data_IF_162458782963
#
_entry.id   IF_162458782963
#
_cell.length_a   1.000
_cell.length_b   1.000
_cell.length_c   1.000
_cell.angle_alpha   90.00
_cell.angle_beta   90.00
_cell.angle_gamma   90.00
#
_symmetry.space_group_name_H-M   'P 1'
#
loop_
_entity.id
_entity.type
_entity.pdbx_description
1 polymer ?
#
# COMPACT_ATOMS: atom_id res chain seq x y z
N UNK A 1 19.33 15.13 6.81
CA UNK A 1 20.29 13.94 6.83
C UNK A 1 20.49 13.93 5.33
N UNK A 2 21.52 14.91 4.92
CA UNK A 2 22.46 15.04 3.52
C UNK A 2 23.23 13.83 3.07
N UNK A 3 23.67 13.30 4.04
CA UNK A 3 24.71 12.38 3.67
C UNK A 3 24.29 10.70 2.91
N UNK A 4 22.99 10.88 3.35
CA UNK A 4 22.16 9.47 2.91
C UNK A 4 22.16 9.61 1.03
N UNK A 5 21.58 10.71 0.88
CA UNK A 5 20.92 11.20 -0.48
C UNK A 5 22.78 11.28 -1.25
N UNK A 6 23.43 11.94 -1.08
CA UNK A 6 24.69 11.83 -1.66
C UNK A 6 25.18 10.72 -2.36
N UNK A 7 25.14 9.74 -1.10
CA UNK A 7 25.73 8.39 -1.35
C UNK A 7 24.52 7.64 -2.22
N UNK A 8 23.25 7.40 -2.17
CA UNK A 8 22.42 7.92 -3.29
C UNK A 8 22.84 8.26 -4.64
N UNK A 9 23.29 9.49 -4.82
CA UNK A 9 23.84 10.04 -6.06
C UNK A 9 24.73 9.29 -6.34
N UNK A 10 25.57 8.82 -5.64
CA UNK A 10 27.08 8.24 -6.56
C UNK A 10 26.90 7.09 -6.78
N UNK A 11 25.66 5.98 -5.91
CA UNK A 11 25.40 4.97 -6.49
C UNK A 11 24.96 4.88 -7.52
N UNK A 12 24.23 6.31 -8.63
CA UNK A 12 23.18 6.35 -9.41
C UNK A 12 24.71 7.06 -10.33
N UNK A 13 25.35 7.51 -10.23
CA UNK A 13 26.66 8.38 -11.29
C UNK A 13 27.87 7.20 -11.28
N UNK A 14 27.81 5.81 -10.54
CA UNK A 14 28.48 4.51 -10.88
C UNK A 14 29.81 4.83 -9.91
N UNK A 15 29.86 6.03 -9.11
CA UNK A 15 31.56 6.74 -8.52
C UNK A 15 31.64 5.15 -7.25
N UNK A 16 30.41 4.59 -6.63
CA UNK A 16 31.04 3.80 -5.77
C UNK A 16 29.70 2.94 -5.58
N UNK A 17 29.80 1.27 -5.10
CA UNK A 17 29.27 0.29 -5.03
C UNK A 17 28.40 0.47 -3.84
N UNK A 18 26.42 0.15 -4.09
CA UNK A 18 26.48 -0.15 -3.21
C UNK A 18 26.04 -0.79 -1.82
N UNK A 19 27.05 -1.84 -1.77
CA UNK A 19 27.47 -2.28 -0.42
C UNK A 19 28.51 -1.24 0.33
N UNK A 20 29.44 -0.43 -0.55
CA UNK A 20 30.03 0.16 0.00
C UNK A 20 29.82 1.28 0.75
N UNK A 21 28.37 2.34 -0.35
CA UNK A 21 27.57 3.36 0.19
C UNK A 21 26.99 3.25 1.30
N UNK A 22 26.51 1.85 1.54
CA UNK A 22 25.77 1.48 2.97
C UNK A 22 26.94 1.47 4.31
N UNK A 23 28.08 1.00 4.07
CA UNK A 23 29.31 1.03 4.92
C UNK A 23 29.64 2.33 5.41
N UNK A 24 29.85 2.99 4.32
CA UNK A 24 30.71 4.67 4.63
C UNK A 24 29.27 5.29 5.16
N UNK A 25 28.33 5.05 5.14
CA UNK A 25 27.12 5.39 5.40
C UNK A 25 27.30 5.74 7.33
N UNK A 26 27.13 4.40 7.68
CA UNK A 26 27.15 3.74 8.63
C UNK A 26 28.19 4.14 9.36
N UNK A 27 29.57 4.29 8.88
CA UNK A 27 31.04 4.90 9.54
C UNK A 27 30.75 6.70 10.07
N UNK A 28 30.02 6.80 8.87
CA UNK A 28 29.26 8.78 9.47
C UNK A 28 28.64 8.84 10.38
N UNK A 29 27.64 7.61 10.47
CA UNK A 29 26.79 7.59 11.64
C UNK A 29 27.89 7.87 12.74
N UNK A 30 28.41 6.68 13.02
CA UNK A 30 29.29 6.53 14.30
C UNK A 30 29.87 7.54 14.42
N UNK A 31 30.75 8.42 13.62
CA UNK A 31 31.37 9.36 14.25
C UNK A 31 29.96 10.38 14.51
N UNK A 32 29.28 10.74 14.13
CA UNK A 32 28.83 11.96 14.41
C UNK A 32 27.74 11.34 15.72
N UNK A 33 27.79 10.32 16.42
CA UNK A 33 27.49 9.56 17.64
C UNK A 33 25.83 9.32 17.88
N UNK A 34 25.31 9.48 16.33
CA UNK A 34 23.58 9.01 16.01
C UNK A 34 23.93 7.50 15.90
N UNK A 35 22.84 7.00 16.85
CA UNK A 35 22.15 5.32 16.77
C UNK A 35 21.55 4.96 15.20
N UNK A 36 22.24 3.68 14.48
CA UNK A 36 20.88 3.75 13.11
C UNK A 36 20.31 3.24 13.58
N UNK A 37 19.06 3.25 13.06
CA UNK A 37 17.53 2.74 13.69
C UNK A 37 17.73 1.46 13.14
N UNK A 38 18.64 1.10 12.03
CA UNK A 38 18.85 -0.73 11.75
C UNK A 38 20.21 -0.90 11.66
N UNK A 39 20.46 -2.14 11.86
CA UNK A 39 21.58 -2.39 11.99
C UNK A 39 22.54 -2.48 10.62
N UNK A 40 23.49 -2.63 10.68
CA UNK A 40 24.45 -2.63 9.22
C UNK A 40 24.12 -4.13 8.62
N UNK A 41 23.72 -5.13 9.15
CA UNK A 41 23.89 -6.70 8.34
C UNK A 41 22.21 -6.87 7.78
N UNK A 42 21.18 -5.79 8.63
CA UNK A 42 20.05 -5.43 8.11
C UNK A 42 20.25 -4.60 6.65
N UNK A 43 20.81 -3.75 6.57
CA UNK A 43 20.93 -2.66 5.44
C UNK A 43 22.06 -3.46 4.46
N UNK A 44 22.69 -4.20 4.68
CA UNK A 44 23.29 -5.34 3.57
C UNK A 44 22.46 -6.23 3.18
N UNK A 45 21.56 -6.64 3.64
CA UNK A 45 20.60 -7.21 3.12
C UNK A 45 20.20 -7.35 1.51
N UNK A 46 20.30 -7.56 0.46
CA UNK A 46 19.32 -7.52 -0.58
C UNK A 46 18.32 -7.38 -0.53
N UNK A 47 17.57 -6.87 -0.13
CA UNK A 47 15.83 -6.19 -0.78
C UNK A 47 15.67 -6.95 -2.22
N UNK A 48 14.78 -7.91 -2.32
CA UNK A 48 14.64 -7.92 -4.09
C UNK A 48 13.20 -6.86 -4.28
N UNK A 49 13.21 -5.35 -4.31
CA UNK A 49 12.32 -4.64 -4.89
C UNK A 49 11.58 -5.54 -5.80
N UNK A 50 10.49 -6.19 -5.22
CA UNK A 50 9.13 -6.59 -6.23
C UNK A 50 8.61 -5.73 -6.31
N UNK A 51 8.35 -4.72 -7.73
CA UNK A 51 7.77 -3.17 -7.58
C UNK A 51 6.48 -3.70 -7.47
N UNK A 52 5.95 -3.16 -6.40
CA UNK A 52 4.29 -2.90 -6.23
C UNK A 52 4.19 -1.59 -6.59
N UNK A 53 4.77 -1.38 -7.79
CA UNK A 53 4.63 0.20 -8.42
C UNK A 53 4.04 -0.19 -9.65
N UNK A 54 2.72 -1.06 -10.14
CA UNK A 54 2.50 -1.49 -10.69
C UNK A 54 1.06 -1.98 -10.68
N UNK A 55 0.19 -1.15 -10.78
CA UNK A 55 -1.05 -1.85 -10.23
C UNK A 55 -2.15 -3.09 -10.46
N UNK A 56 -1.24 -3.52 -9.39
CA UNK A 56 -2.53 -5.00 -9.07
C UNK A 56 -3.38 -4.79 -8.15
N UNK A 57 -4.32 -4.92 -8.46
CA UNK A 57 -5.69 -4.86 -7.81
C UNK A 57 -6.29 -5.59 -6.50
N UNK A 58 -5.02 -5.88 -5.32
CA UNK A 58 -5.02 -7.19 -4.89
C UNK A 58 -5.63 -5.87 -3.31
N UNK A 59 -6.65 -5.77 -3.47
CA UNK A 59 -7.08 -5.34 -2.01
C UNK A 59 -6.77 -6.00 -0.76
N UNK A 60 -5.72 -5.45 -0.18
CA UNK A 60 -5.83 -5.90 1.49
C UNK A 60 -6.33 -5.51 1.78
N UNK A 61 -7.61 -6.56 2.36
CA UNK A 61 -8.59 -6.36 3.24
C UNK A 61 -8.39 -6.39 5.10
N UNK A 62 -7.98 -5.45 5.64
CA UNK A 62 -7.41 -4.98 6.94
C UNK A 62 -8.58 -5.35 7.78
N UNK A 63 -8.52 -6.40 8.92
CA UNK A 63 -9.85 -6.79 9.73
C UNK A 63 -10.04 -5.69 10.82
N UNK A 64 -11.74 -5.35 10.14
CA UNK A 64 -12.17 -4.09 11.36
C UNK A 64 -11.83 -4.28 12.68
N UNK A 65 -10.98 -5.07 13.42
CA UNK A 65 -11.08 -5.45 14.55
C UNK A 65 -10.36 -3.92 15.90
N UNK A 66 -10.63 -2.90 15.09
CA UNK A 66 -9.88 -1.63 15.53
C UNK A 66 -11.45 -0.66 15.92
N UNK A 67 -12.85 -0.89 14.86
CA UNK A 67 -13.18 -0.17 15.33
C UNK A 67 -14.22 -0.61 16.62
N UNK A 68 -14.31 0.10 17.49
CA UNK A 68 -14.97 0.64 18.76
C UNK A 68 -15.96 -0.84 19.55
N UNK A 69 -15.31 -1.15 20.24
CA UNK A 69 -16.26 -1.62 21.09
C UNK A 69 -17.53 -0.86 21.59
N UNK A 70 -18.34 -1.57 21.77
CA UNK A 70 -20.00 -1.38 22.33
C UNK A 70 -21.07 -2.56 21.79
N UNK A 71 -21.42 -3.71 22.96
CA UNK A 71 -22.95 -3.90 23.25
C UNK A 71 -23.53 -4.84 22.32
N UNK A 72 -22.87 -6.05 22.97
CA UNK A 72 -24.29 -7.27 23.49
C UNK A 72 -23.92 -8.35 22.64
N UNK A 73 -24.17 -9.70 23.07
CA UNK A 73 -23.88 -10.75 22.95
C UNK A 73 -24.75 -11.74 22.22
N UNK A 74 -24.26 -12.94 21.58
CA UNK A 74 -24.90 -13.83 20.72
C UNK A 74 -25.78 -14.37 20.76
N UNK A 75 -26.79 -14.72 19.55
CA UNK A 75 -27.70 -16.14 19.25
C UNK A 75 -27.45 -16.11 17.24
N UNK A 76 -26.88 -17.66 17.37
CA UNK A 76 -27.00 -18.58 16.97
C UNK A 76 -28.22 -18.47 15.50
N UNK A 77 -27.66 -18.58 14.29
CA UNK A 77 -28.35 -19.87 13.69
C UNK A 77 -27.72 -19.66 12.12
N UNK A 78 -26.98 -20.43 11.39
CA UNK A 78 -27.07 -20.54 9.77
C UNK A 78 -28.00 -21.68 9.30
N UNK A 79 -28.19 -21.70 8.61
CA UNK A 79 -28.21 -20.94 7.40
C UNK A 79 -29.88 -20.66 6.35
N UNK A 80 -30.15 -20.84 5.44
CA UNK A 80 -30.85 -21.38 4.09
C UNK A 80 -32.14 -19.92 3.76
N UNK A 81 -32.17 -20.06 2.42
CA UNK A 81 -33.09 -19.08 1.68
C UNK A 81 -34.43 -17.92 2.01
N UNK A 82 -34.03 -17.21 0.68
CA UNK A 82 -35.26 -16.67 0.05
C UNK A 82 -35.98 -15.60 0.91
N UNK A 83 -35.87 -14.18 1.31
CA UNK A 83 -36.89 -13.77 0.19
C UNK A 83 -36.62 -12.15 -0.04
N UNK A 84 -36.81 -11.52 -0.96
CA UNK A 84 -36.88 -10.12 -0.98
C UNK A 84 -37.50 -9.16 0.17
N UNK A 85 -36.82 -7.71 0.33
CA UNK A 85 -36.86 -6.57 0.57
C UNK A 85 -35.81 -6.34 1.15
N UNK A 86 -35.20 -4.79 0.67
CA UNK A 86 -35.70 -3.57 -0.20
C UNK A 86 -34.66 -2.76 -0.86
N UNK A 87 -34.73 -2.97 -1.70
CA UNK A 87 -33.74 -2.33 -2.66
C UNK A 87 -34.00 -0.48 -2.43
N UNK A 88 -33.34 -0.39 -1.93
CA UNK A 88 -32.20 1.22 -1.99
C UNK A 88 -32.48 1.92 -2.97
N UNK A 89 -33.13 2.99 -3.72
CA UNK A 89 -32.69 3.37 -5.34
C UNK A 89 -31.45 3.63 -4.60
N UNK A 90 -30.45 3.21 -5.59
CA UNK A 90 -29.21 3.99 -5.44
C UNK A 90 -28.77 5.05 -6.40
N UNK A 91 -28.51 6.29 -5.82
CA UNK A 91 -28.81 7.90 -5.98
C UNK A 91 -28.35 8.01 -7.16
N UNK A 92 -28.97 8.69 -8.34
CA UNK A 92 -28.49 8.59 -9.57
C UNK A 92 -27.14 9.51 -9.33
N UNK A 93 -26.11 8.72 -9.92
CA UNK A 93 -24.77 8.86 -10.43
C UNK A 93 -23.52 7.77 -10.06
N UNK A 94 -24.04 7.20 -8.71
CA UNK A 94 -23.43 5.90 -8.08
C UNK A 94 -23.31 4.91 -8.66
N UNK A 95 -22.27 4.03 -9.83
CA UNK A 95 -22.42 3.08 -9.78
C UNK A 95 -22.29 1.90 -8.90
N UNK A 96 -23.13 1.00 -8.90
CA UNK A 96 -23.07 -0.51 -7.70
C UNK A 96 -21.97 -1.30 -7.92
N UNK A 97 -20.99 -0.94 -7.49
CA UNK A 97 -19.95 -2.13 -7.55
C UNK A 97 -19.91 -3.51 -7.41
N UNK A 98 -20.98 -4.11 -6.20
CA UNK A 98 -21.53 -5.22 -5.75
C UNK A 98 -22.23 -5.87 -7.02
N UNK A 99 -22.68 -5.49 -8.12
CA UNK A 99 -23.35 -5.94 -9.19
C UNK A 99 -22.26 -5.83 -10.77
N UNK A 100 -21.49 -5.12 -10.34
CA UNK A 100 -20.63 -5.41 -11.50
C UNK A 100 -19.28 -6.23 -11.45
N UNK A 101 -18.71 -6.80 -12.65
CA UNK A 101 -17.74 -7.47 -12.76
C UNK A 101 -16.65 -6.37 -13.00
N UNK A 102 -15.58 -7.27 -12.63
CA UNK A 102 -14.28 -6.97 -12.56
C UNK A 102 -13.78 -5.99 -14.03
N UNK A 103 -14.01 -6.58 -14.95
CA UNK A 103 -14.04 -5.24 -16.12
C UNK A 103 -14.54 -4.51 -16.14
N UNK A 104 -15.68 -4.27 -15.55
CA UNK A 104 -16.69 -3.42 -15.77
C UNK A 104 -16.58 -1.70 -15.05
N UNK A 105 -16.03 -2.55 -13.44
CA UNK A 105 -15.44 -1.57 -12.42
C UNK A 105 -13.86 -0.81 -13.36
N UNK A 106 -13.12 -1.53 -13.87
CA UNK A 106 -12.22 -1.17 -14.70
C UNK A 106 -12.14 -0.11 -15.36
N UNK A 107 -13.24 -0.34 -16.32
CA UNK A 107 -13.18 0.84 -17.43
C UNK A 107 -14.09 1.58 -16.82
N UNK A 108 -15.26 1.96 -15.30
CA UNK A 108 -16.05 2.94 -14.57
C UNK A 108 -14.74 4.42 -14.37
N UNK A 109 -13.71 3.01 -13.71
CA UNK A 109 -12.36 3.77 -13.53
C UNK A 109 -11.46 4.60 -14.29
N UNK A 110 -11.55 3.70 -15.43
CA UNK A 110 -10.73 4.79 -16.26
C UNK A 110 -11.48 5.90 -16.99
N UNK A 111 -12.94 5.68 -16.93
CA UNK A 111 -13.78 6.67 -17.50
C UNK A 111 -13.50 7.96 -16.52
N UNK A 112 -13.72 7.76 -15.26
CA UNK A 112 -13.62 7.90 -14.02
C UNK A 112 -12.43 9.28 -14.30
N UNK A 113 -11.14 8.90 -14.07
CA UNK A 113 -9.81 9.11 -14.47
C UNK A 113 -9.57 10.36 -15.58
N UNK A 114 -10.84 9.99 -16.89
CA UNK A 114 -10.21 10.84 -18.27
C UNK A 114 -11.01 12.05 -17.83
N UNK A 115 -12.28 11.89 -16.97
CA UNK A 115 -13.12 12.48 -17.08
C UNK A 115 -12.87 13.81 -15.50
N UNK A 116 -12.05 13.32 -14.59
CA UNK A 116 -11.11 14.26 -13.67
C UNK A 116 -10.06 14.96 -14.11
N UNK A 117 -9.34 14.60 -15.05
CA UNK A 117 -7.80 14.94 -15.81
C UNK A 117 -7.51 15.35 -16.66
N UNK A 118 -8.97 15.12 -17.83
CA UNK A 118 -8.85 15.15 -19.11
C UNK A 118 -9.71 16.65 -19.03
N UNK A 119 -9.47 17.88 -18.78
CA UNK A 119 -10.22 18.94 -19.09
C UNK A 119 -9.21 20.25 -19.67
#
# INVERSE_FOLDING_TARGET
>A
QLAFIEFLRHIVEGVIEPVEAVRAYHAVLEKLGARPNRSLEDDLTYQTSVGSYGGNSTTISIPASFASSSSRLPTTSRPTAESQVAAKPSAEGQPDFARMTSAERLEYHRSRLNRMFGG
#
